data_IF_609863372310
#
_entry.id   IF_609863372310
#
_cell.length_a   1.000
_cell.length_b   1.000
_cell.length_c   1.000
_cell.angle_alpha   90.00
_cell.angle_beta   90.00
_cell.angle_gamma   90.00
#
_symmetry.space_group_name_H-M   'P 1'
#
loop_
_entity.id
_entity.type
_entity.pdbx_description
1 polymer ?
#
# COMPACT_ATOMS: atom_id res chain seq x y z
N UNK A 1 -11.78 10.32 0.63
CA UNK A 1 -10.58 10.47 0.70
C UNK A 1 -9.68 9.93 1.12
N UNK A 2 -8.22 9.49 0.92
CA UNK A 2 -7.01 8.55 1.33
C UNK A 2 -5.73 9.71 1.63
N UNK A 3 -5.35 9.92 2.78
CA UNK A 3 -4.53 10.91 3.64
C UNK A 3 -3.70 9.67 4.00
N UNK A 4 -1.93 10.12 3.90
CA UNK A 4 -1.19 9.44 4.72
C UNK A 4 -0.20 10.16 6.03
N UNK A 5 -0.73 9.24 6.89
CA UNK A 5 -0.04 9.42 8.21
C UNK A 5 1.10 9.63 8.48
N UNK A 6 2.29 10.77 8.49
CA UNK A 6 3.33 10.87 9.17
C UNK A 6 3.79 10.21 10.21
N UNK A 7 2.91 9.78 11.05
CA UNK A 7 3.45 8.69 12.44
C UNK A 7 3.42 7.52 12.22
N UNK A 8 2.91 7.06 11.23
CA UNK A 8 3.30 5.92 11.10
C UNK A 8 4.22 5.30 9.94
N UNK A 9 5.21 6.81 9.05
CA UNK A 9 6.02 6.77 8.11
C UNK A 9 7.36 6.29 8.89
N UNK A 10 7.73 5.07 8.19
CA UNK A 10 9.10 4.53 8.03
C UNK A 10 9.84 6.14 8.19
N UNK A 11 10.94 6.75 8.87
CA UNK A 11 11.83 7.28 9.26
C UNK A 11 12.70 8.11 7.83
N UNK A 12 12.79 6.92 6.49
CA UNK A 12 12.89 7.28 5.53
C UNK A 12 11.93 7.59 4.51
N UNK A 13 11.13 7.76 4.71
CA UNK A 13 10.07 8.44 3.90
C UNK A 13 9.69 9.77 4.54
N UNK A 14 9.46 10.84 3.81
CA UNK A 14 8.95 11.65 3.26
C UNK A 14 7.60 12.12 2.67
N UNK A 15 6.39 12.32 3.42
CA UNK A 15 5.49 12.69 3.05
C UNK A 15 5.16 14.17 2.47
N UNK A 16 4.55 14.88 1.47
CA UNK A 16 4.02 15.81 1.05
C UNK A 16 3.01 16.86 2.30
N UNK A 17 3.43 18.06 1.45
CA UNK A 17 2.30 18.53 2.71
C UNK A 17 0.78 18.43 2.44
N UNK A 18 0.62 17.91 1.35
CA UNK A 18 -0.81 17.82 0.75
C UNK A 18 -1.42 16.38 1.30
N UNK A 19 -0.52 16.08 1.71
CA UNK A 19 -0.57 13.90 2.62
C UNK A 19 -0.80 13.23 1.14
N UNK A 20 -0.98 13.48 0.24
CA UNK A 20 -1.15 12.48 -0.73
C UNK A 20 -0.06 11.78 -1.62
N UNK A 21 1.23 12.35 -0.94
CA UNK A 21 2.35 11.82 -2.00
C UNK A 21 3.69 11.22 -0.87
N UNK A 22 4.44 10.35 -0.82
CA UNK A 22 5.48 9.79 -0.39
C UNK A 22 6.46 9.22 -1.17
N UNK A 23 7.62 9.26 -0.60
CA UNK A 23 8.99 9.24 -1.08
C UNK A 23 9.91 8.55 -0.30
N UNK A 24 10.43 7.88 -0.58
CA UNK A 24 12.23 7.27 -0.04
C UNK A 24 12.90 8.29 -0.23
N UNK A 25 14.07 9.16 0.79
CA UNK A 25 15.15 10.32 1.35
C UNK A 25 16.14 9.39 0.89
N UNK A 26 16.51 8.31 0.87
CA UNK A 26 17.97 7.48 0.67
C UNK A 26 18.07 7.53 2.13
N UNK A 27 17.85 7.94 3.25
CA UNK A 27 18.69 8.56 4.16
C UNK A 27 17.21 8.52 5.80
N UNK A 28 17.90 8.02 6.95
CA UNK A 28 17.00 7.90 7.76
C UNK A 28 17.14 9.65 8.59
N UNK A 29 15.85 9.63 8.20
CA UNK A 29 15.44 11.72 8.63
C UNK A 29 15.32 11.10 10.45
N UNK A 30 15.62 12.18 10.88
CA UNK A 30 15.27 12.82 12.68
C UNK A 30 13.52 13.02 12.64
N UNK A 31 13.21 11.57 13.19
CA UNK A 31 11.38 11.66 12.88
C UNK A 31 10.98 11.57 14.71
N UNK A 32 9.77 11.90 15.43
CA UNK A 32 9.64 11.63 16.51
C UNK A 32 9.51 10.23 16.46
N UNK A 33 9.66 9.53 17.74
CA UNK A 33 9.66 8.10 18.04
C UNK A 33 8.18 8.10 18.04
N UNK A 34 7.74 6.82 17.93
CA UNK A 34 6.10 6.77 17.56
C UNK A 34 5.30 5.39 18.17
N UNK A 35 4.95 4.42 18.83
CA UNK A 35 4.49 3.05 18.43
C UNK A 35 3.97 2.60 17.61
N UNK A 36 3.32 3.91 16.93
CA UNK A 36 2.47 3.51 15.52
C UNK A 36 3.52 3.31 14.33
N UNK A 37 5.14 3.92 14.66
CA UNK A 37 5.77 4.19 13.96
C UNK A 37 6.35 2.78 13.27
N UNK A 38 6.37 2.39 11.55
CA UNK A 38 7.35 1.05 11.16
C UNK A 38 9.06 1.90 11.28
N UNK A 39 9.70 1.09 12.17
CA UNK A 39 11.02 0.94 12.33
C UNK A 39 12.12 0.08 11.11
N UNK A 40 11.62 -0.93 10.43
CA UNK A 40 11.97 -1.49 10.00
C UNK A 40 12.28 -1.93 8.53
N UNK A 41 10.81 -1.52 8.10
CA UNK A 41 10.09 -1.71 7.10
C UNK A 41 9.28 -0.45 6.04
N UNK A 42 9.96 0.00 4.89
CA UNK A 42 9.40 1.11 4.41
C UNK A 42 8.01 1.38 4.48
N UNK A 43 7.36 1.27 5.13
CA UNK A 43 5.96 1.43 5.02
C UNK A 43 5.61 2.48 5.85
N UNK A 44 3.75 3.04 5.39
CA UNK A 44 3.23 4.12 5.74
C UNK A 44 1.92 3.48 5.36
N UNK A 45 0.82 4.14 6.41
CA UNK A 45 -0.20 3.99 6.47
C UNK A 45 -1.16 4.79 6.38
N UNK A 46 -2.82 5.05 6.02
CA UNK A 46 -2.89 6.33 5.78
C UNK A 46 -3.74 6.71 7.18
N UNK A 47 -4.60 7.73 7.35
CA UNK A 47 -5.04 8.33 8.44
C UNK A 47 -6.61 7.49 8.50
N UNK A 48 -7.11 7.61 7.44
CA UNK A 48 -8.49 7.00 7.60
C UNK A 48 -8.51 5.10 7.67
N UNK A 49 -9.29 4.59 8.61
CA UNK A 49 -9.28 3.46 8.10
C UNK A 49 -10.99 2.77 8.29
N UNK A 50 -11.24 1.37 7.96
CA UNK A 50 -12.50 1.24 7.61
C UNK A 50 -13.34 0.40 8.46
N UNK A 51 -14.35 0.26 8.75
CA UNK A 51 -15.12 -0.92 9.33
C UNK A 51 -16.32 -1.67 8.32
N UNK A 52 -16.94 -0.69 8.25
CA UNK A 52 -17.79 -0.73 6.99
C UNK A 52 -17.76 -0.10 5.54
N UNK A 53 -19.14 -0.26 4.99
CA UNK A 53 -18.91 0.73 3.57
C UNK A 53 -17.64 0.17 2.59
N UNK A 54 -18.39 0.39 1.23
CA UNK A 54 -17.25 0.38 0.01
C UNK A 54 -16.43 1.46 -0.07
N UNK A 55 -14.85 1.16 -0.71
CA UNK A 55 -14.24 2.50 -0.51
C UNK A 55 -13.34 2.10 -1.66
N UNK A 56 -12.75 3.03 -2.15
CA UNK A 56 -11.99 3.22 -3.53
C UNK A 56 -11.03 4.15 -3.71
N UNK A 57 -9.97 3.80 -4.05
CA UNK A 57 -8.89 4.86 -4.14
C UNK A 57 -7.74 4.27 -5.31
N UNK A 58 -7.18 5.38 -5.42
CA UNK A 58 -6.05 5.25 -7.00
C UNK A 58 -4.95 5.52 -6.55
N UNK A 59 -3.81 4.98 -7.22
CA UNK A 59 -2.25 5.64 -6.37
C UNK A 59 -1.63 5.01 -8.03
N UNK A 60 -0.88 6.57 -8.35
CA UNK A 60 0.22 6.66 -9.11
C UNK A 60 1.44 6.13 -8.64
N UNK A 61 1.72 4.94 -9.58
CA UNK A 61 3.19 4.41 -9.19
C UNK A 61 4.15 4.70 -10.43
N UNK A 62 3.75 5.56 -11.46
CA UNK A 62 4.84 6.30 -12.17
C UNK A 62 5.62 5.10 -13.28
N UNK A 63 6.98 5.14 -12.52
CA UNK A 63 7.82 4.28 -13.14
C UNK A 63 8.88 3.76 -12.27
N UNK A 64 8.46 4.04 -10.85
CA UNK A 64 8.74 2.99 -10.09
C UNK A 64 9.10 1.55 -10.10
N UNK A 65 10.28 1.20 -9.85
CA UNK A 65 10.72 -0.17 -9.87
C UNK A 65 10.48 -1.00 -8.67
N UNK A 66 10.01 -0.64 -7.84
CA UNK A 66 9.60 -0.92 -6.01
C UNK A 66 8.56 0.03 -5.63
N UNK A 67 6.98 -0.92 -5.38
CA UNK A 67 6.44 -0.52 -4.47
C UNK A 67 5.39 -1.79 -3.74
N UNK A 68 4.86 -1.04 -2.90
CA UNK A 68 3.64 -2.42 -2.22
C UNK A 68 2.62 -1.77 -2.15
N UNK A 69 1.37 -1.95 -2.23
CA UNK A 69 0.11 -1.16 -2.11
C UNK A 69 -1.48 -2.45 -1.84
N UNK A 70 -1.87 -1.59 -0.36
CA UNK A 70 -3.27 -2.54 -0.02
C UNK A 70 -3.68 -2.27 1.18
N UNK A 71 -3.92 -2.92 1.89
CA UNK A 71 -4.77 -2.53 3.21
C UNK A 71 -3.48 -3.53 4.20
N UNK A 72 -3.89 -3.02 5.98
CA UNK A 72 -3.34 -3.38 6.80
C UNK A 72 -4.71 -3.65 7.77
N UNK A 73 -4.28 -4.50 8.56
CA UNK A 73 -5.36 -4.43 9.98
C UNK A 73 -4.60 -3.24 10.82
N UNK A 74 -6.00 -2.47 11.51
CA UNK A 74 -4.98 -1.32 12.20
C UNK A 74 -4.00 -2.14 13.95
N UNK A 75 -4.18 -3.20 14.09
CA UNK A 75 -3.77 -4.13 15.09
C UNK A 75 -2.09 -4.76 14.47
N UNK A 76 -1.99 -4.17 13.25
CA UNK A 76 -0.63 -4.90 12.75
C UNK A 76 0.40 -4.41 13.32
N UNK A 77 1.67 -5.66 13.69
CA UNK A 77 3.16 -5.31 14.23
C UNK A 77 4.05 -4.11 13.29
N UNK A 78 4.24 -2.97 14.48
CA UNK A 78 5.09 -2.02 13.77
C UNK A 78 6.38 -1.81 13.87
N UNK A 79 6.82 -3.42 15.23
CA UNK A 79 8.54 -2.84 14.93
C UNK A 79 8.86 -4.30 14.48
N UNK A 80 10.22 -4.01 14.31
CA UNK A 80 11.04 -5.68 13.96
C UNK A 80 10.49 -5.88 12.49
N UNK A 81 10.90 -7.36 12.32
CA UNK A 81 10.84 -7.36 10.74
C UNK A 81 10.05 -8.60 10.76
N UNK A 82 8.93 -8.38 10.07
CA UNK A 82 7.64 -9.92 9.10
C UNK A 82 7.75 -9.62 8.21
N UNK A 83 6.82 -10.86 7.69
CA UNK A 83 6.54 -11.05 5.89
C UNK A 83 4.92 -10.21 6.08
N UNK A 84 4.65 -9.84 5.05
CA UNK A 84 3.85 -9.36 3.87
C UNK A 84 2.89 -10.83 4.09
N UNK A 85 1.64 -10.49 4.80
CA UNK A 85 0.95 -11.71 4.45
C UNK A 85 -0.59 -11.63 5.09
N UNK A 86 -1.76 -12.07 4.44
CA UNK A 86 -3.41 -12.10 5.16
C UNK A 86 -3.44 -12.13 6.35
N UNK A 87 -2.01 -13.58 6.63
CA UNK A 87 -1.88 -13.80 8.08
C UNK A 87 -1.01 -12.72 9.06
N UNK A 88 -0.52 -12.25 9.03
CA UNK A 88 0.20 -10.85 9.77
C UNK A 88 -0.86 -9.63 9.61
N UNK A 89 -2.10 -9.73 8.60
CA UNK A 89 -2.89 -8.92 8.72
C UNK A 89 -2.90 -7.71 7.60
N UNK A 90 -2.04 -8.08 6.69
CA UNK A 90 -1.58 -7.58 5.15
C UNK A 90 -2.62 -7.91 4.26
N UNK A 91 -2.73 -7.21 3.24
CA UNK A 91 -3.45 -7.48 1.97
C UNK A 91 -2.95 -6.61 1.14
N UNK A 92 -1.93 -7.37 0.27
CA UNK A 92 -0.90 -6.24 -0.61
C UNK A 92 -0.58 -7.08 -2.05
N UNK A 93 -0.57 -6.44 -2.68
CA UNK A 93 0.12 -6.65 -3.73
C UNK A 93 1.23 -5.68 -4.15
N UNK A 94 2.42 -6.22 -4.79
CA UNK A 94 3.74 -5.58 -4.76
C UNK A 94 4.03 -5.95 -6.34
N UNK A 95 5.25 -4.78 -6.42
CA UNK A 95 6.09 -4.94 -7.85
C UNK A 95 7.38 -4.63 -7.03
N UNK A 96 8.31 -6.02 -7.43
CA UNK A 96 9.84 -5.89 -7.25
C UNK A 96 10.53 -6.07 -8.30
N UNK A 97 12.23 -5.42 -7.84
CA UNK A 97 12.99 -5.32 -8.83
C UNK A 97 13.17 -4.78 -10.41
N UNK A 98 11.73 -4.45 -10.58
CA UNK A 98 11.15 -4.37 -12.05
C UNK A 98 11.09 -5.43 -12.95
N UNK A 99 10.58 -6.34 -11.73
CA UNK A 99 10.66 -8.06 -13.07
C UNK A 99 9.05 -8.55 -12.77
N UNK A 100 8.92 -8.84 -11.52
CA UNK A 100 7.82 -9.51 -11.17
C UNK A 100 6.54 -8.84 -10.74
N UNK A 101 5.45 -8.63 -10.49
CA UNK A 101 4.18 -8.40 -10.15
C UNK A 101 3.69 -9.42 -8.82
N UNK A 102 3.32 -9.53 -7.56
CA UNK A 102 3.12 -10.56 -6.84
C UNK A 102 1.98 -10.13 -5.41
N UNK A 103 0.90 -11.48 -5.51
CA UNK A 103 0.06 -11.02 -4.37
C UNK A 103 0.65 -11.16 -3.28
N UNK A 104 0.96 -10.95 -2.52
CA UNK A 104 1.61 -11.30 -0.95
C UNK A 104 0.91 -12.05 -0.21
N UNK A 105 -0.31 -13.53 -0.75
CA UNK A 105 -0.57 -14.57 -0.34
C UNK A 105 0.10 -15.72 0.75
N UNK A 106 -0.01 -16.67 1.46
CA UNK A 106 0.89 -17.85 1.94
C UNK A 106 0.54 -18.54 1.14
N UNK A 107 1.12 -19.16 0.56
CA UNK A 107 2.04 -18.54 -0.20
C UNK A 107 2.35 -17.33 -1.09
N UNK A 108 3.37 -16.61 -1.64
CA UNK A 108 3.08 -15.65 -2.60
C UNK A 108 2.39 -16.30 -3.88
N UNK A 109 1.31 -15.23 -4.52
CA UNK A 109 1.08 -15.82 -5.92
C UNK A 109 1.47 -14.53 -6.98
N UNK A 110 1.48 -15.20 -7.93
CA UNK A 110 2.66 -14.20 -9.25
C UNK A 110 1.31 -13.63 -9.65
N UNK A 111 1.31 -12.55 -10.16
CA UNK A 111 0.49 -11.74 -10.80
C UNK A 111 0.83 -11.75 -12.86
N UNK A 112 -0.13 -12.19 -13.56
CA UNK A 112 0.02 -12.05 -14.84
C UNK A 112 -0.14 -10.07 -15.43
N UNK A 113 0.44 -9.92 -15.51
CA UNK A 113 0.29 -8.35 -15.55
C UNK A 113 0.62 -8.25 -17.06
N UNK A 114 0.02 -8.05 -18.41
CA UNK A 114 0.44 -7.30 -19.15
C UNK A 114 0.80 -5.66 -19.34
N UNK A 115 2.13 -5.63 -19.70
CA UNK A 115 3.41 -4.08 -19.77
C UNK A 115 2.92 -3.87 -18.26
N UNK A 116 3.68 -2.27 -18.01
CA UNK A 116 4.01 -2.14 -16.69
C UNK A 116 2.76 -0.76 -16.38
N UNK A 117 2.37 -1.06 -15.25
CA UNK A 117 0.98 -0.59 -14.27
C UNK A 117 1.55 0.83 -13.57
N UNK A 118 0.77 2.08 -14.81
CA UNK A 118 1.51 3.28 -13.84
C UNK A 118 0.37 3.46 -12.65
N UNK A 119 -0.58 3.03 -12.67
CA UNK A 119 -1.84 3.73 -12.04
C UNK A 119 -2.64 2.03 -11.30
N UNK A 120 -2.45 2.06 -9.89
CA UNK A 120 -3.39 0.80 -9.63
C UNK A 120 -4.31 1.52 -8.93
N UNK A 121 -5.69 0.93 -9.34
CA UNK A 121 -6.86 1.22 -8.41
C UNK A 121 -7.16 0.17 -7.38
N UNK A 122 -7.42 0.47 -6.24
CA UNK A 122 -7.97 -0.50 -5.02
C UNK A 122 -9.35 -0.19 -4.54
N UNK A 123 -9.89 -1.30 -4.31
CA UNK A 123 -11.65 -1.63 -4.09
C UNK A 123 -11.72 -2.32 -2.90
N UNK A 124 -12.62 -1.55 -2.28
CA UNK A 124 -12.36 -2.06 -0.68
C UNK A 124 -14.06 -2.43 -0.37
N UNK A 125 -14.02 -3.57 -0.30
CA UNK A 125 -15.82 -3.96 -0.04
C UNK A 125 -16.27 -4.62 1.41
N UNK A 126 -16.55 -3.94 2.45
CA UNK A 126 -16.52 -4.42 3.85
C UNK A 126 -17.43 -5.03 3.69
N UNK A 127 -19.06 -5.18 3.45
CA UNK A 127 -19.51 -6.39 3.28
C UNK A 127 -19.68 -7.22 2.95
N UNK A 128 -18.90 -7.38 1.56
CA UNK A 128 -18.46 -8.68 0.61
C UNK A 128 -16.96 -9.49 1.50
N UNK A 129 -16.33 -8.50 2.17
CA UNK A 129 -15.02 -8.78 2.84
C UNK A 129 -14.28 -9.25 1.46
N UNK A 130 -13.88 -7.86 0.58
CA UNK A 130 -12.87 -8.51 -0.60
C UNK A 130 -12.00 -6.95 -0.93
N UNK A 131 -11.16 -7.52 -1.09
CA UNK A 131 -10.48 -6.51 -1.64
C UNK A 131 -9.67 -6.80 -2.90
N UNK A 132 -10.29 -5.76 -3.92
CA UNK A 132 -9.83 -6.00 -5.29
C UNK A 132 -9.06 -4.62 -6.14
N UNK A 133 -7.99 -4.97 -6.77
CA UNK A 133 -6.78 -3.92 -7.45
C UNK A 133 -7.41 -4.44 -9.02
N UNK A 134 -6.94 -3.36 -9.36
CA UNK A 134 -7.00 -2.89 -10.94
C UNK A 134 -5.96 -2.05 -11.67
N UNK A 135 -5.65 -2.57 -13.44
CA UNK A 135 -5.09 -1.83 -13.83
C UNK A 135 -5.91 -0.63 -14.50
N UNK A 136 -5.83 0.76 -13.53
CA UNK A 136 -6.61 1.62 -13.79
C UNK A 136 -7.33 2.12 -15.54
N UNK A 137 -5.67 2.25 -16.06
CA UNK A 137 -5.79 2.33 -18.14
C UNK A 137 -6.21 1.35 -18.58
N UNK A 138 -5.70 0.31 -18.44
CA UNK A 138 -6.20 -1.23 -18.98
C UNK A 138 -7.88 -1.45 -18.50
N UNK A 139 -8.39 -0.99 -17.74
CA UNK A 139 -9.62 -1.49 -17.02
C UNK A 139 -9.92 -3.04 -16.58
N UNK A 140 -9.19 -3.50 -16.46
CA UNK A 140 -8.46 -5.02 -16.00
C UNK A 140 -8.20 -4.98 -14.50
N UNK A 141 -9.07 -6.56 -14.05
CA UNK A 141 -8.78 -6.99 -12.80
C UNK A 141 -7.11 -7.28 -12.56
N UNK A 142 -6.50 -7.03 -11.58
CA UNK A 142 -5.22 -7.56 -10.97
C UNK A 142 -5.20 -8.58 -10.48
N UNK A 143 -5.51 -9.13 -9.24
CA UNK A 143 -6.00 -9.58 -8.17
C UNK A 143 -7.72 -9.28 -7.28
N UNK A 144 -7.77 -10.30 -6.67
CA UNK A 144 -8.83 -9.86 -5.83
C UNK A 144 -8.67 -10.84 -4.50
N UNK A 145 -8.49 -10.00 -2.70
CA UNK A 145 -8.28 -10.82 -1.79
C UNK A 145 -9.36 -11.33 -1.16
N UNK A 146 -9.90 -12.20 -0.25
CA UNK A 146 -10.69 -12.80 0.70
C UNK A 146 -10.00 -12.03 2.01
N UNK A 147 -11.10 -10.93 2.21
CA UNK A 147 -10.49 -10.48 3.78
C UNK A 147 -11.06 -11.53 4.91
N UNK A 148 -10.25 -12.58 5.46
CA UNK A 148 -10.96 -13.60 6.35
C UNK A 148 -10.75 -13.21 8.10
N UNK A 149 -12.34 -13.25 8.56
CA UNK A 149 -11.87 -12.84 9.95
C UNK A 149 -11.23 -13.64 11.09
N UNK A 150 -10.31 -14.13 11.25
CA UNK A 150 -9.71 -14.55 11.69
C UNK A 150 -9.97 -14.81 13.71
N UNK A 151 -10.69 -13.73 14.18
CA UNK A 151 -11.16 -14.27 15.88
C UNK A 151 -12.64 -12.97 15.16
N UNK A 152 -13.44 -12.54 16.35
CA UNK A 152 -14.49 -12.18 16.08
C UNK A 152 -14.59 -10.26 16.21
N UNK A 153 -13.45 -10.05 16.21
CA UNK A 153 -13.66 -8.30 16.39
C UNK A 153 -13.44 -7.81 14.74
N UNK A 154 -14.53 -7.07 14.25
CA UNK A 154 -14.42 -6.46 13.23
C UNK A 154 -13.32 -5.67 13.02
N UNK A 155 -11.78 -6.00 12.58
CA UNK A 155 -10.54 -5.38 12.52
C UNK A 155 -10.58 -4.26 11.60
N UNK A 156 -10.53 -3.01 12.36
CA UNK A 156 -10.45 -1.95 11.28
C UNK A 156 -9.27 -1.80 10.46
N UNK A 157 -9.42 -1.63 9.06
CA UNK A 157 -8.59 -2.02 8.01
C UNK A 157 -8.05 -0.46 7.76
N UNK A 158 -6.60 -0.52 7.40
CA UNK A 158 -6.36 1.03 6.85
C UNK A 158 -5.65 0.79 5.27
N UNK A 159 -5.51 1.71 4.28
CA UNK A 159 -5.19 1.59 3.51
C UNK A 159 -3.42 1.55 3.76
N UNK A 160 -2.91 1.08 2.96
CA UNK A 160 -1.17 0.71 2.73
C UNK A 160 -0.53 0.99 2.31
N UNK A 161 0.73 1.53 2.59
CA UNK A 161 1.52 1.97 0.96
C UNK A 161 3.02 1.81 1.64
N UNK A 162 4.17 1.64 0.57
CA UNK A 162 5.07 1.45 0.63
C UNK A 162 5.80 1.28 -0.75
N UNK A 163 7.14 2.31 -0.64
CA UNK A 163 8.16 2.60 -2.20
C UNK A 163 9.18 1.18 -2.11
N UNK A 164 9.17 0.01 -1.08
CA UNK A 164 9.36 -0.95 -1.92
C UNK A 164 10.87 -0.87 -0.97
N UNK A 165 12.05 -1.81 -0.74
CA UNK A 165 12.66 -2.21 -0.27
C UNK A 165 13.54 -1.10 -0.94
N UNK A 166 14.74 -0.94 0.47
CA UNK A 166 15.83 0.35 -0.06
C UNK A 166 16.32 0.01 -0.94
N UNK A 167 16.57 0.75 -2.40
CA UNK A 167 17.51 0.00 -3.20
C UNK A 167 18.43 0.28 -3.23
N UNK A 168 19.61 0.13 -4.08
CA UNK A 168 21.25 0.57 -4.45
C UNK A 168 21.10 1.83 -5.10
N UNK A 169 19.87 1.78 -6.17
CA UNK A 169 19.46 3.31 -6.81
C UNK A 169 18.38 3.50 -6.59
N UNK A 170 18.53 4.99 -5.61
CA UNK A 170 17.03 5.52 -5.03
C UNK A 170 16.36 6.04 -5.70
N UNK A 171 14.89 5.25 -5.95
CA UNK A 171 13.97 5.30 -7.19
C UNK A 171 13.20 6.79 -6.21
N UNK A 172 13.34 7.93 -6.80
CA UNK A 172 12.76 9.35 -6.34
C UNK A 172 11.69 9.63 -6.86
N UNK A 173 10.78 8.95 -7.67
CA UNK A 173 9.26 9.77 -8.36
C UNK A 173 8.43 9.21 -6.46
N UNK A 174 7.80 9.79 -6.33
CA UNK A 174 6.76 9.40 -5.03
C UNK A 174 5.88 8.44 -5.67
N UNK A 175 5.14 8.10 -5.07
CA UNK A 175 4.00 7.23 -4.93
C UNK A 175 3.20 8.41 -4.60
N UNK A 176 1.27 8.35 -5.17
CA UNK A 176 1.08 9.45 -5.35
C UNK A 176 -0.63 8.81 -5.48
N UNK A 177 -1.40 9.51 -3.97
CA UNK A 177 -2.80 8.96 -4.06
C UNK A 177 -3.30 9.91 -5.12
N UNK A 178 -4.39 9.58 -5.69
CA UNK A 178 -4.75 10.26 -6.74
C UNK A 178 -6.65 10.56 -6.50
N UNK A 179 -6.92 11.58 -6.92
CA UNK A 179 -8.75 11.56 -7.15
C UNK A 179 -9.03 10.74 -8.19
N UNK A 180 -9.85 9.82 -8.32
CA UNK A 180 -10.74 9.28 -9.65
C UNK A 180 -11.19 10.21 -11.05
N UNK A 181 -10.75 11.58 -10.64
CA UNK A 181 -11.78 12.37 -11.89
C UNK A 181 -10.18 13.57 -12.89
N UNK A 182 -9.03 12.56 -12.73
CA UNK A 182 -7.99 13.56 -13.88
C UNK A 182 -9.29 12.78 -15.38
N UNK A 183 -9.88 13.94 -15.62
CA UNK A 183 -10.87 13.74 -16.66
C UNK A 183 -9.69 14.23 -18.29
N UNK A 184 -8.56 13.02 -18.23
CA UNK A 184 -7.92 13.03 -19.48
C UNK A 184 -8.93 13.93 -20.51
N UNK A 185 -7.90 15.06 -20.49
CA UNK A 185 -8.53 16.30 -21.97
C UNK A 185 -7.89 15.64 -22.88
#
# INVERSE_FOLDING_TARGET
DVSLDADTAHPRLEISNDEKSVKDTGTIRKVPSMEKRFDSHIFVLAKEGYTSGRHYWEVDVGTRRSWALGIARESVTRKGTFTLSPKNGFWVIGFADGREYWAHTDPWSRLSVIGKLRKVGIFLDMSAKQLSFYNVHKKTALYTFAIADGSSQEGKVIPFFSTGPAAAKTDTEPLKIVQGFDDDK
#
